data_IF_614294427475
#
_entry.id   IF_614294427475
#
_cell.length_a   1.000
_cell.length_b   1.000
_cell.length_c   1.000
_cell.angle_alpha   90.00
_cell.angle_beta   90.00
_cell.angle_gamma   90.00
#
_symmetry.space_group_name_H-M   'P 1'
#
loop_
_entity.id
_entity.type
_entity.pdbx_description
1 polymer ?
#
# COMPACT_ATOMS: atom_id res chain seq x y z
N UNK A 1 22.63 17.56 7.11
CA UNK A 1 21.78 16.15 6.35
C UNK A 1 20.55 17.15 5.59
N UNK A 2 20.12 16.70 4.76
CA UNK A 2 19.27 17.12 4.01
C UNK A 2 17.42 16.46 4.29
N UNK A 3 16.67 17.30 5.16
CA UNK A 3 15.62 17.09 5.82
C UNK A 3 14.51 16.58 4.83
N UNK A 4 13.67 15.84 4.73
CA UNK A 4 12.86 15.38 3.99
C UNK A 4 11.30 16.09 4.54
N UNK A 5 11.12 17.25 3.64
CA UNK A 5 10.13 17.98 4.09
C UNK A 5 9.21 17.53 4.05
N UNK A 6 8.33 16.51 2.55
CA UNK A 6 7.36 16.25 2.27
C UNK A 6 6.81 14.80 2.25
N UNK A 7 5.71 14.73 2.22
CA UNK A 7 5.72 12.91 2.23
C UNK A 7 6.01 12.00 0.84
N UNK A 8 5.87 12.39 -0.20
CA UNK A 8 6.21 12.54 -1.29
C UNK A 8 7.84 12.22 -1.18
N UNK A 9 8.33 12.88 -0.85
CA UNK A 9 9.90 12.60 -0.43
C UNK A 9 10.16 11.26 0.10
N UNK A 10 9.29 11.00 1.38
CA UNK A 10 9.10 9.47 2.27
C UNK A 10 9.22 9.16 1.42
N UNK A 11 7.95 8.67 0.81
CA UNK A 11 7.71 7.68 -0.28
C UNK A 11 8.46 6.86 -1.12
N UNK A 12 9.22 8.10 -1.74
CA UNK A 12 9.79 7.89 -2.80
C UNK A 12 10.94 6.66 -2.35
N UNK A 13 11.79 7.56 -1.21
CA UNK A 13 12.92 6.85 -0.50
C UNK A 13 12.61 5.56 0.02
N UNK A 14 11.54 5.10 0.68
CA UNK A 14 11.02 3.84 1.36
C UNK A 14 10.56 3.05 -0.13
N UNK A 15 10.02 3.19 -1.19
CA UNK A 15 9.96 2.57 -1.99
C UNK A 15 11.35 2.10 -2.98
N UNK A 16 12.29 3.11 -2.52
CA UNK A 16 13.77 2.45 -2.82
C UNK A 16 13.85 1.58 -2.42
N UNK A 17 13.86 1.98 -1.36
CA UNK A 17 14.62 0.22 -0.09
C UNK A 17 13.33 -0.97 0.15
N UNK A 18 12.13 -0.48 -0.78
CA UNK A 18 11.83 -2.00 -0.95
C UNK A 18 11.88 -3.00 -2.46
N UNK A 19 13.27 -3.49 -2.30
CA UNK A 19 14.06 -4.37 -3.36
C UNK A 19 13.42 -5.76 -3.34
N UNK A 20 12.71 -6.41 -1.94
CA UNK A 20 12.37 -7.46 -2.68
C UNK A 20 11.18 -8.05 -1.57
N UNK A 21 10.83 -9.13 -2.09
CA UNK A 21 9.51 -9.59 -1.89
C UNK A 21 9.23 -9.64 0.16
N UNK A 22 10.47 -10.31 0.89
CA UNK A 22 10.55 -10.10 1.71
C UNK A 22 10.25 -8.98 2.87
N UNK A 23 11.12 -7.61 2.28
CA UNK A 23 10.90 -6.47 2.41
C UNK A 23 9.56 -6.24 2.56
N UNK A 24 8.95 -5.90 1.24
CA UNK A 24 7.48 -5.56 1.13
C UNK A 24 6.70 -6.40 2.10
N UNK A 25 6.85 -8.05 2.42
CA UNK A 25 5.84 -8.17 3.47
C UNK A 25 6.22 -7.95 4.69
N UNK A 26 7.46 -7.53 4.98
CA UNK A 26 7.72 -6.85 6.54
C UNK A 26 6.78 -5.56 6.37
N UNK A 27 6.70 -4.46 5.40
CA UNK A 27 6.46 -3.19 5.93
C UNK A 27 5.34 -3.42 5.64
N UNK A 28 4.71 -4.25 4.95
CA UNK A 28 3.04 -4.71 4.89
C UNK A 28 2.67 -5.01 6.77
N UNK A 29 3.25 -6.34 7.06
CA UNK A 29 2.94 -6.33 8.23
C UNK A 29 3.19 -5.49 9.35
N UNK A 30 4.46 -4.63 9.03
CA UNK A 30 4.50 -3.85 10.57
C UNK A 30 3.11 -2.32 10.41
N UNK A 31 2.61 -2.19 8.94
CA UNK A 31 1.89 -1.19 8.93
C UNK A 31 0.47 -2.19 9.28
N UNK A 32 0.12 -3.14 9.01
CA UNK A 32 -1.20 -3.43 9.65
C UNK A 32 -0.89 -3.27 11.00
N UNK A 33 0.09 -3.93 12.08
CA UNK A 33 -0.11 -4.10 12.96
C UNK A 33 0.02 -2.62 13.90
N UNK A 34 0.72 -1.92 13.30
CA UNK A 34 0.40 -0.17 12.98
C UNK A 34 -0.91 0.31 13.41
N UNK A 35 -1.59 -0.70 12.59
CA UNK A 35 -3.13 -0.10 11.93
C UNK A 35 -4.14 -0.64 13.62
N UNK A 36 -3.55 -2.51 13.58
CA UNK A 36 -4.48 -2.76 14.98
C UNK A 36 -4.02 -1.98 16.31
N UNK A 37 -3.17 -1.38 16.68
CA UNK A 37 -2.09 -0.62 17.75
C UNK A 37 -3.36 0.44 17.62
N UNK A 38 -3.25 1.17 16.82
CA UNK A 38 -3.62 2.54 16.92
C UNK A 38 -5.30 3.13 16.02
N UNK A 39 -5.62 1.93 15.33
CA UNK A 39 -7.03 2.23 14.25
C UNK A 39 -7.08 3.30 13.39
N UNK A 40 -5.20 3.31 13.08
CA UNK A 40 -4.74 4.72 11.87
C UNK A 40 -5.46 3.95 10.74
N UNK A 41 -6.47 3.77 9.71
CA UNK A 41 -6.57 3.13 8.37
C UNK A 41 -6.16 3.69 7.67
N UNK A 42 -5.34 5.15 7.64
CA UNK A 42 -5.11 6.33 6.30
C UNK A 42 -3.65 5.37 6.88
N UNK A 43 -3.02 5.27 7.64
CA UNK A 43 -1.33 4.89 7.38
C UNK A 43 -1.59 3.43 6.49
N UNK A 44 -2.40 2.61 6.74
CA UNK A 44 -2.58 1.34 5.64
C UNK A 44 -2.83 1.74 4.69
N UNK A 45 -3.37 2.51 4.28
CA UNK A 45 -3.95 2.61 2.49
C UNK A 45 -2.84 3.75 2.51
N UNK A 46 -2.05 4.50 2.99
CA UNK A 46 -0.99 4.79 2.52
C UNK A 46 0.23 3.43 2.54
N UNK A 47 0.76 2.85 3.01
CA UNK A 47 1.43 1.30 2.95
C UNK A 47 0.90 1.04 1.52
N UNK A 48 -0.27 0.96 1.10
CA UNK A 48 -0.87 -0.04 -0.35
C UNK A 48 -0.29 0.70 -1.06
N UNK A 49 -0.14 2.16 -1.29
CA UNK A 49 0.36 2.78 -2.06
C UNK A 49 1.39 2.60 -2.22
N UNK A 50 2.35 2.50 -1.33
CA UNK A 50 3.55 2.13 -1.42
C UNK A 50 4.39 0.91 -2.04
N UNK A 51 3.46 0.00 -1.72
CA UNK A 51 4.05 -1.45 -2.16
C UNK A 51 3.35 -1.37 -3.29
N UNK A 52 2.75 -0.80 -3.82
CA UNK A 52 1.98 -1.19 -5.02
C UNK A 52 2.74 -0.80 -5.93
N UNK A 53 3.89 0.88 -5.48
CA UNK A 53 4.73 1.63 -6.40
C UNK A 53 6.17 1.20 -6.36
N UNK A 54 6.45 0.49 -5.47
CA UNK A 54 7.71 -0.85 -5.11
C UNK A 54 7.68 -1.56 -6.53
N UNK A 55 6.36 -2.36 -6.92
CA UNK A 55 6.29 -3.33 -7.84
C UNK A 55 6.02 -2.88 -8.79
N UNK A 56 5.42 -1.56 -8.97
CA UNK A 56 4.74 -1.50 -10.98
C UNK A 56 4.18 0.29 -10.53
N UNK A 57 3.46 0.81 -11.88
CA UNK A 57 3.09 1.53 -11.49
C UNK A 57 1.72 1.57 -11.12
N UNK A 58 0.94 2.98 -10.26
CA UNK A 58 -0.30 2.56 -10.34
C UNK A 58 -1.72 2.45 -11.35
N UNK A 59 -0.90 2.70 -12.21
CA UNK A 59 -1.55 2.48 -13.77
C UNK A 59 -1.59 0.96 -14.37
N UNK A 60 -0.46 0.52 -14.23
CA UNK A 60 -0.28 -0.86 -14.27
C UNK A 60 -1.00 -1.69 -13.63
N UNK A 61 -0.86 -1.72 -12.00
CA UNK A 61 -1.86 -2.01 -11.16
C UNK A 61 -3.11 -2.15 -11.44
N UNK A 62 -3.44 -0.99 -11.36
CA UNK A 62 -5.15 -0.97 -11.97
C UNK A 62 -5.60 -1.67 -12.87
N UNK A 63 -4.46 -1.60 -13.88
CA UNK A 63 -4.92 -2.45 -14.84
C UNK A 63 -5.14 -3.91 -14.81
N UNK A 64 -4.23 -4.53 -13.95
CA UNK A 64 -3.86 -5.82 -13.78
C UNK A 64 -4.87 -6.33 -12.81
N UNK A 65 -5.33 -5.99 -11.75
CA UNK A 65 -6.07 -5.74 -11.11
C UNK A 65 -7.92 -5.69 -11.73
N UNK A 66 -8.03 -5.64 -12.44
CA UNK A 66 -8.80 -5.00 -13.38
C UNK A 66 -9.84 -3.66 -11.97
N UNK A 67 -9.42 -3.19 -12.06
CA UNK A 67 -9.94 -1.32 -11.32
C UNK A 67 -9.87 -0.42 -12.03
N UNK A 68 -10.44 0.70 -11.48
CA UNK A 68 -9.93 1.77 -12.29
C UNK A 68 -8.94 2.64 -11.20
N UNK A 69 -8.09 3.28 -12.01
CA UNK A 69 -7.11 4.39 -11.23
C UNK A 69 -7.36 5.14 -10.07
N UNK A 70 -8.36 6.31 -10.64
CA UNK A 70 -9.20 6.86 -9.72
C UNK A 70 -9.80 6.28 -8.83
N UNK A 71 -10.11 4.94 -8.67
CA UNK A 71 -10.63 4.73 -7.29
C UNK A 71 -9.27 3.89 -6.27
N UNK A 72 -8.15 3.66 -7.25
CA UNK A 72 -7.06 3.49 -6.10
C UNK A 72 -6.58 4.74 -5.83
N UNK A 73 -6.59 5.78 -6.21
CA UNK A 73 -6.40 6.66 -5.39
C UNK A 73 -7.21 7.55 -4.59
N UNK A 74 -8.84 7.21 -5.03
CA UNK A 74 -9.70 7.62 -3.55
C UNK A 74 -9.24 7.01 -2.46
N UNK A 75 -8.91 5.56 -2.59
CA UNK A 75 -8.47 4.86 -1.43
C UNK A 75 -6.94 5.28 -0.49
N UNK A 76 -6.16 5.59 -1.35
CA UNK A 76 -4.78 6.24 -0.87
C UNK A 76 -5.07 7.42 -0.14
N UNK A 77 -5.99 8.21 -0.62
CA UNK A 77 -5.66 9.28 -0.06
C UNK A 77 -7.15 9.42 1.06
N UNK A 78 -7.40 8.34 1.29
CA UNK A 78 -8.63 8.29 2.44
C UNK A 78 -10.09 8.93 2.48
N UNK A 79 -10.40 9.22 0.41
CA UNK A 79 -11.27 9.76 0.35
C UNK A 79 -12.36 8.83 0.37
N UNK A 80 -12.23 7.55 -0.02
CA UNK A 80 -13.47 6.32 0.20
C UNK A 80 -12.59 5.49 0.74
N UNK A 81 -14.13 4.26 1.74
CA UNK A 81 -13.48 3.09 2.84
C UNK A 81 -13.63 2.78 1.70
N UNK A 82 -12.83 1.48 1.41
CA UNK A 82 -12.99 0.48 0.63
C UNK A 82 -13.62 -0.84 1.40
N UNK A 83 -14.47 -1.86 0.03
CA UNK A 83 -14.70 -2.27 0.70
C UNK A 83 -13.57 -3.98 1.01
N UNK A 84 -13.72 -4.79 2.00
CA UNK A 84 -13.03 -6.02 2.30
C UNK A 84 -12.87 -6.46 1.09
N UNK A 85 -13.28 -6.69 0.30
CA UNK A 85 -13.15 -7.40 -0.88
C UNK A 85 -12.38 -6.53 -1.99
N UNK A 86 -12.23 -5.34 -1.96
CA UNK A 86 -11.59 -4.96 -2.99
C UNK A 86 -9.89 -4.47 -1.85
N UNK A 87 -9.95 -5.05 -0.82
CA UNK A 87 -8.73 -4.99 0.14
C UNK A 87 -8.26 -6.92 -0.53
N UNK A 88 -8.97 -7.70 -0.75
CA UNK A 88 -8.80 -8.81 -0.57
C UNK A 88 -7.79 -8.82 -2.20
N UNK A 89 -8.67 -8.40 -3.38
CA UNK A 89 -8.37 -7.67 -4.27
C UNK A 89 -6.86 -7.42 -4.67
N UNK A 90 -6.42 -6.28 -4.20
CA UNK A 90 -5.24 -5.63 -3.99
C UNK A 90 -4.03 -6.28 -3.18
N UNK A 91 -4.47 -7.51 -2.25
CA UNK A 91 -3.84 -8.28 -1.83
C UNK A 91 -3.09 -9.59 -2.83
N UNK A 92 -4.80 -10.06 -3.48
CA UNK A 92 -4.21 -11.54 -4.54
C UNK A 92 -3.28 -10.58 -5.60
N UNK A 93 -3.33 -9.39 -5.81
CA UNK A 93 -3.26 -8.90 -7.53
C UNK A 93 -1.15 -8.89 -6.40
N UNK A 94 -0.94 -8.28 -5.20
CA UNK A 94 0.35 -8.24 -5.30
C UNK A 94 0.79 -9.67 -4.55
N UNK A 95 0.46 -10.92 -4.94
CA UNK A 95 0.59 -11.93 -5.04
C UNK A 95 0.75 -12.95 -3.25
N UNK A 96 0.06 -11.68 -2.14
CA UNK A 96 -0.01 -12.24 -0.91
C UNK A 96 -2.03 -12.98 -0.70
N UNK A 97 -1.64 -13.17 0.74
CA UNK A 97 -2.50 -13.93 0.74
C UNK A 97 -3.00 -13.30 2.19
N UNK A 98 -4.34 -12.95 2.99
CA UNK A 98 -4.95 -12.32 4.21
C UNK A 98 -4.96 -13.82 5.04
N UNK A 99 -4.29 -14.09 5.95
CA UNK A 99 -4.71 -15.17 6.80
C UNK A 99 -5.03 -14.47 8.13
N UNK A 100 -5.80 -15.37 8.44
CA UNK A 100 -6.21 -15.29 10.30
C UNK A 100 -5.32 -16.50 11.14
N UNK A 101 -4.75 -15.78 12.09
CA UNK A 101 -3.81 -16.56 12.59
C UNK A 101 -4.53 -17.24 13.98
#
# INVERSE_FOLDING_TARGET
MKELKHTQDLESYIVNDLKSDEDIKLYLNASLKDYLDDGDFNSFYRALEIVIKARDTVSGFAKKASMFRAHLYSIFKSEKEPKFSTIVKIFQELGYELKVA
#
